data_IF_407031422203
#
_entry.id   IF_407031422203
#
_cell.length_a   1.000
_cell.length_b   1.000
_cell.length_c   1.000
_cell.angle_alpha   90.00
_cell.angle_beta   90.00
_cell.angle_gamma   90.00
#
_symmetry.space_group_name_H-M   'P 1'
#
loop_
_entity.id
_entity.type
_entity.pdbx_description
1 polymer ?
#
# COMPACT_ATOMS: atom_id res chain seq x y z
N UNK A 1 -61.77 -25.36 -39.19
CA UNK A 1 -60.78 -24.65 -38.85
C UNK A 1 -59.34 -25.59 -38.39
N UNK A 2 -58.27 -25.78 -38.65
CA UNK A 2 -58.15 -26.83 -38.26
C UNK A 2 -56.53 -25.93 -36.88
N UNK A 3 -56.90 -25.64 -35.84
CA UNK A 3 -55.90 -25.31 -34.33
C UNK A 3 -54.76 -25.79 -34.79
N UNK A 4 -54.11 -24.88 -35.11
CA UNK A 4 -52.02 -25.59 -35.52
C UNK A 4 -51.66 -25.56 -34.17
N UNK A 5 -51.67 -26.23 -33.70
CA UNK A 5 -50.58 -26.90 -32.41
C UNK A 5 -49.37 -26.06 -32.29
N UNK A 6 -49.10 -25.22 -31.22
CA UNK A 6 -47.80 -24.19 -31.08
C UNK A 6 -46.74 -25.58 -30.80
N UNK A 7 -45.46 -25.68 -31.65
CA UNK A 7 -44.68 -26.74 -31.24
C UNK A 7 -44.01 -26.58 -29.99
N UNK A 8 -44.08 -27.74 -29.48
CA UNK A 8 -43.49 -27.60 -28.10
C UNK A 8 -42.20 -27.71 -28.32
N UNK A 9 -41.47 -26.78 -27.50
CA UNK A 9 -40.20 -26.77 -27.28
C UNK A 9 -39.22 -28.19 -26.23
N UNK A 10 -38.60 -28.97 -26.89
CA UNK A 10 -38.04 -30.13 -26.15
C UNK A 10 -37.30 -29.87 -25.07
N UNK A 11 -37.94 -29.29 -23.66
CA UNK A 11 -37.45 -28.67 -22.74
C UNK A 11 -36.54 -29.78 -22.16
N UNK A 12 -36.58 -30.77 -22.75
CA UNK A 12 -35.29 -31.76 -22.37
C UNK A 12 -33.96 -31.60 -23.08
N UNK A 13 -34.02 -31.18 -24.49
CA UNK A 13 -33.24 -30.75 -24.75
C UNK A 13 -32.48 -29.46 -24.56
N UNK A 14 -33.19 -28.58 -24.06
CA UNK A 14 -32.78 -27.16 -23.24
C UNK A 14 -32.03 -27.26 -22.60
N UNK A 15 -32.67 -28.28 -21.43
CA UNK A 15 -31.83 -28.45 -19.86
C UNK A 15 -30.56 -28.93 -20.14
N UNK A 16 -30.35 -29.76 -20.94
CA UNK A 16 -29.36 -30.36 -21.07
C UNK A 16 -28.35 -29.65 -21.36
N UNK A 17 -28.41 -28.92 -22.29
CA UNK A 17 -27.64 -27.60 -22.98
C UNK A 17 -27.51 -26.69 -22.19
N UNK A 18 -28.48 -25.97 -21.23
CA UNK A 18 -28.52 -25.61 -20.11
C UNK A 18 -27.44 -25.91 -19.00
N UNK A 19 -27.54 -26.84 -18.80
CA UNK A 19 -26.84 -27.74 -17.50
C UNK A 19 -25.12 -27.95 -18.03
N UNK A 20 -25.07 -28.15 -19.57
CA UNK A 20 -23.73 -28.45 -19.38
C UNK A 20 -22.86 -27.48 -20.11
N UNK A 21 -23.39 -25.79 -20.47
CA UNK A 21 -23.04 -24.61 -20.01
C UNK A 21 -22.55 -23.89 -18.99
N UNK A 22 -23.79 -23.99 -17.64
CA UNK A 22 -23.36 -24.15 -16.05
C UNK A 22 -22.16 -25.13 -16.00
N UNK A 23 -21.54 -25.92 -16.66
CA UNK A 23 -20.60 -26.91 -15.77
C UNK A 23 -19.37 -26.46 -16.55
N UNK A 24 -19.38 -26.02 -18.41
CA UNK A 24 -18.85 -25.36 -18.73
C UNK A 24 -18.18 -23.94 -18.17
N UNK A 25 -19.45 -23.31 -17.60
CA UNK A 25 -18.82 -21.96 -17.09
C UNK A 25 -17.96 -22.03 -15.43
N UNK A 26 -18.86 -23.35 -14.25
CA UNK A 26 -18.29 -23.20 -13.19
C UNK A 26 -16.92 -23.83 -13.16
N UNK A 27 -16.70 -25.29 -14.60
CA UNK A 27 -15.14 -25.40 -14.49
C UNK A 27 -14.25 -24.46 -15.06
N UNK A 28 -14.57 -23.76 -16.32
CA UNK A 28 -13.87 -22.63 -17.30
C UNK A 28 -13.37 -21.05 -15.90
N UNK A 29 -14.48 -21.17 -15.16
CA UNK A 29 -14.17 -19.77 -14.39
C UNK A 29 -13.16 -19.76 -13.40
N UNK A 30 -11.86 -19.66 -13.80
CA UNK A 30 -11.04 -19.72 -12.71
C UNK A 30 -11.30 -18.25 -11.11
N UNK A 31 -11.35 -18.70 -10.50
CA UNK A 31 -11.89 -17.73 -9.35
C UNK A 31 -10.33 -16.69 -9.23
N UNK A 32 -10.12 -15.90 -10.10
CA UNK A 32 -8.75 -15.15 -9.49
C UNK A 32 -8.83 -14.38 -8.64
N UNK A 33 -8.32 -14.99 -7.37
CA UNK A 33 -8.50 -13.94 -6.55
C UNK A 33 -7.31 -12.76 -6.57
N UNK A 34 -7.51 -11.83 -7.13
CA UNK A 34 -6.66 -10.80 -7.76
C UNK A 34 -6.80 -10.03 -6.16
N UNK A 35 -5.56 -10.23 -5.11
CA UNK A 35 -5.60 -9.43 -4.34
C UNK A 35 -5.18 -8.62 -4.59
N UNK A 36 -5.75 -7.14 -4.95
CA UNK A 36 -5.80 -6.07 -4.96
C UNK A 36 -4.81 -4.92 -3.65
N UNK A 37 -4.36 -4.14 -4.01
CA UNK A 37 -3.44 -2.94 -2.95
C UNK A 37 -4.60 -1.90 -2.79
N UNK A 38 -5.55 -2.62 -1.98
CA UNK A 38 -6.22 -0.76 -1.49
C UNK A 38 -5.39 0.38 -1.07
N UNK A 39 -5.21 1.33 -2.03
CA UNK A 39 -4.51 2.52 -1.94
C UNK A 39 -5.45 3.36 -2.11
N UNK A 40 -5.75 4.36 -0.58
CA UNK A 40 -6.22 5.61 -1.09
C UNK A 40 -5.64 6.65 -1.60
N UNK A 41 -6.03 7.15 -2.77
CA UNK A 41 -5.01 8.47 -3.88
C UNK A 41 -5.43 9.25 -2.81
N UNK A 42 -4.23 10.10 -2.73
CA UNK A 42 -4.24 11.75 -1.92
C UNK A 42 -5.23 12.53 -2.18
N UNK A 43 -6.38 13.54 -1.78
CA UNK A 43 -6.77 14.64 -2.03
C UNK A 43 -6.36 15.69 -3.22
N UNK A 44 -7.05 15.52 -4.16
CA UNK A 44 -6.67 16.47 -5.37
C UNK A 44 -6.03 17.72 -4.78
N UNK A 45 -4.84 18.23 -5.27
CA UNK A 45 -4.13 19.87 -4.36
C UNK A 45 -5.48 21.10 -4.79
N UNK A 46 -5.90 21.97 -4.06
CA UNK A 46 -7.01 22.67 -4.43
C UNK A 46 -5.57 23.89 -5.25
N UNK A 47 -7.01 24.34 -6.29
CA UNK A 47 -6.47 24.88 -7.54
C UNK A 47 -5.53 26.06 -7.33
N UNK A 48 -5.29 26.52 -6.59
CA UNK A 48 -4.72 27.82 -5.84
C UNK A 48 -3.87 27.66 -4.75
N UNK A 49 -3.46 25.97 -4.63
CA UNK A 49 -2.36 25.31 -3.49
C UNK A 49 -0.49 26.15 -4.26
N UNK A 50 0.02 26.62 -3.56
CA UNK A 50 1.21 27.05 -4.13
C UNK A 50 1.89 25.87 -4.81
N UNK A 51 2.50 25.56 -5.65
CA UNK A 51 3.49 24.03 -6.02
C UNK A 51 4.14 23.42 -4.65
N UNK A 52 4.69 22.32 -4.45
CA UNK A 52 5.26 21.67 -2.71
C UNK A 52 6.37 22.15 -3.28
N UNK A 53 7.07 22.81 -1.91
CA UNK A 53 8.74 23.13 -2.19
C UNK A 53 9.23 21.82 -2.42
N UNK A 54 10.73 22.13 -3.66
CA UNK A 54 11.67 21.23 -3.69
C UNK A 54 11.81 20.48 -2.89
N UNK A 55 11.93 19.62 -2.70
CA UNK A 55 12.32 18.46 -1.92
C UNK A 55 13.98 17.86 -2.02
N UNK A 56 14.83 18.41 -1.15
CA UNK A 56 16.29 17.84 -1.37
C UNK A 56 16.42 16.29 -1.52
N UNK A 57 17.56 16.02 -2.35
CA UNK A 57 17.57 14.95 -2.99
C UNK A 57 17.87 13.67 -1.92
N UNK A 58 18.63 14.43 -0.99
CA UNK A 58 19.18 13.77 0.36
C UNK A 58 17.71 13.07 0.93
N UNK A 59 16.25 13.89 0.86
CA UNK A 59 15.35 13.72 1.63
C UNK A 59 14.54 12.73 0.96
N UNK A 60 14.82 11.67 -0.32
CA UNK A 60 14.04 11.36 -0.86
C UNK A 60 15.16 9.15 -1.41
N UNK A 61 14.57 8.61 -0.68
CA UNK A 61 14.92 7.59 -1.20
C UNK A 61 14.16 6.72 -2.03
N UNK A 62 15.21 6.90 -3.11
CA UNK A 62 15.05 5.58 -4.37
C UNK A 62 14.96 4.24 -4.41
N UNK A 63 14.17 3.39 -5.26
CA UNK A 63 13.60 1.81 -4.88
C UNK A 63 13.64 2.24 -6.13
N UNK A 64 13.94 1.16 -7.15
CA UNK A 64 14.12 1.01 -8.58
C UNK A 64 14.32 -0.89 -8.26
N UNK A 65 12.58 -1.01 -9.03
CA UNK A 65 12.61 -2.67 -9.45
C UNK A 65 12.99 -2.76 -10.85
N UNK A 66 13.89 -3.74 -10.79
CA UNK A 66 13.70 -4.00 -12.36
C UNK A 66 12.74 -5.05 -12.96
N UNK A 67 13.15 -5.19 -14.37
CA UNK A 67 13.02 -6.29 -14.87
C UNK A 67 13.52 -7.79 -14.79
N UNK A 68 14.76 -7.64 -13.77
CA UNK A 68 14.99 -9.01 -13.18
C UNK A 68 14.46 -9.10 -12.12
N UNK A 69 13.86 -8.37 -11.63
CA UNK A 69 13.07 -8.71 -10.17
C UNK A 69 13.90 -8.37 -9.08
N UNK A 70 15.09 -7.52 -9.39
CA UNK A 70 16.00 -7.11 -8.73
C UNK A 70 15.97 -5.70 -8.08
N UNK A 71 15.97 -5.75 -6.86
CA UNK A 71 15.82 -4.36 -6.26
C UNK A 71 17.03 -2.95 -5.96
N UNK A 72 17.04 -1.77 -6.33
CA UNK A 72 18.23 -1.09 -5.86
C UNK A 72 17.62 0.21 -5.16
N UNK A 73 18.37 0.07 -4.06
CA UNK A 73 17.81 1.18 -3.19
C UNK A 73 19.15 2.02 -3.66
N UNK A 74 18.94 3.72 -3.58
CA UNK A 74 19.97 4.42 -4.34
C UNK A 74 20.86 3.87 -4.86
N UNK A 75 20.85 3.15 -5.67
CA UNK A 75 21.60 2.42 -6.69
C UNK A 75 22.58 1.60 -6.29
N UNK A 76 22.04 0.76 -5.58
CA UNK A 76 23.11 -0.30 -4.65
C UNK A 76 21.80 -1.33 -4.56
N UNK A 77 22.47 -2.31 -5.13
CA UNK A 77 21.54 -3.49 -4.74
C UNK A 77 21.25 -4.26 -3.44
N UNK A 78 20.03 -4.64 -3.27
CA UNK A 78 19.37 -4.44 -1.57
C UNK A 78 18.47 -5.74 -1.83
N UNK A 79 18.83 -7.00 -0.98
CA UNK A 79 18.00 -7.82 -0.92
C UNK A 79 16.42 -7.41 -0.46
N UNK A 80 15.09 -7.89 -0.52
CA UNK A 80 13.54 -7.62 0.43
C UNK A 80 13.82 -7.87 1.17
N UNK A 81 14.19 -8.89 2.11
CA UNK A 81 14.93 -8.53 3.68
C UNK A 81 15.45 -7.15 4.33
N UNK A 82 15.92 -6.12 3.61
CA UNK A 82 16.51 -5.25 4.31
C UNK A 82 16.17 -4.36 3.91
N UNK A 83 14.77 -4.14 2.98
CA UNK A 83 13.94 -2.69 2.26
C UNK A 83 12.94 -2.25 3.54
N UNK A 84 12.82 -2.85 4.88
CA UNK A 84 12.19 -2.52 5.92
C UNK A 84 13.59 -1.48 6.71
N UNK A 85 14.46 -2.64 7.12
CA UNK A 85 15.50 -1.44 7.57
C UNK A 85 16.15 -1.03 6.94
N UNK A 86 16.28 -0.36 5.81
CA UNK A 86 16.91 0.71 5.43
C UNK A 86 15.97 1.67 4.96
N UNK A 87 14.16 1.42 4.88
CA UNK A 87 13.65 2.55 4.70
C UNK A 87 13.27 2.88 6.40
N UNK A 88 13.32 2.30 7.59
CA UNK A 88 13.53 2.57 9.14
C UNK A 88 14.32 3.57 8.98
N UNK A 89 15.56 3.00 8.88
CA UNK A 89 16.57 3.96 9.25
C UNK A 89 16.26 5.12 8.08
N UNK A 90 16.28 5.25 7.17
CA UNK A 90 15.98 6.07 6.21
C UNK A 90 15.19 7.12 7.01
N UNK A 91 13.63 6.74 7.09
CA UNK A 91 12.35 7.34 7.98
C UNK A 91 12.97 7.97 9.31
N UNK A 92 13.60 7.19 10.45
CA UNK A 92 14.07 8.03 11.68
C UNK A 92 15.32 8.50 11.85
N UNK A 93 15.90 8.73 10.64
CA UNK A 93 17.49 9.38 10.75
C UNK A 93 17.61 10.56 11.70
N UNK A 94 16.88 11.42 11.74
CA UNK A 94 17.05 12.71 11.98
C UNK A 94 17.83 13.69 11.91
N UNK A 95 18.56 13.88 10.46
CA UNK A 95 19.93 14.09 9.94
C UNK A 95 19.91 15.97 10.28
N UNK A 96 18.48 16.77 10.17
CA UNK A 96 18.19 18.51 10.41
C UNK A 96 18.27 18.47 12.30
N UNK A 97 18.10 17.20 12.96
CA UNK A 97 17.86 17.30 13.96
C UNK A 97 16.65 18.03 14.56
N UNK A 98 15.74 18.28 13.91
CA UNK A 98 14.42 19.06 14.11
C UNK A 98 13.28 17.67 14.88
N UNK A 99 13.89 16.56 14.61
CA UNK A 99 12.49 15.38 15.11
C UNK A 99 12.89 15.33 16.84
N UNK A 100 12.40 15.16 17.92
CA UNK A 100 12.48 15.00 18.65
C UNK A 100 12.18 13.53 19.44
N UNK A 101 11.23 12.86 18.88
CA UNK A 101 10.47 11.50 18.62
C UNK A 101 11.58 10.73 18.06
N UNK A 102 12.56 10.52 17.06
CA UNK A 102 13.41 10.01 16.07
C UNK A 102 14.76 9.63 16.76
N UNK A 103 14.98 8.64 16.77
CA UNK A 103 16.06 7.39 17.18
C UNK A 103 17.21 6.95 15.89
N UNK A 104 17.29 7.39 14.85
CA UNK A 104 18.11 6.91 13.91
C UNK A 104 19.80 8.14 14.42
N UNK A 105 20.61 7.29 13.35
CA UNK A 105 21.72 7.89 13.39
C UNK A 105 22.20 8.86 13.42
N UNK A 106 21.64 10.27 13.04
CA UNK A 106 21.21 11.93 12.73
C UNK A 106 21.99 12.14 11.66
N UNK A 107 22.22 10.99 10.59
CA UNK A 107 23.76 11.28 9.94
C UNK A 107 23.20 12.69 8.66
N UNK A 108 23.89 13.81 8.44
CA UNK A 108 23.70 14.58 7.39
C UNK A 108 23.29 14.31 5.78
N UNK A 109 23.85 13.26 5.71
CA UNK A 109 23.77 12.80 4.16
C UNK A 109 22.48 12.31 3.95
N UNK A 110 21.79 11.67 4.93
CA UNK A 110 20.43 10.77 5.12
C UNK A 110 18.94 12.19 5.37
N UNK A 111 17.96 11.39 5.11
CA UNK A 111 16.82 12.28 5.23
C UNK A 111 16.97 13.28 6.67
N UNK A 112 16.46 14.24 6.67
CA UNK A 112 16.36 15.36 7.43
C UNK A 112 15.71 14.85 8.90
N UNK A 113 13.93 14.35 8.82
CA UNK A 113 13.49 13.90 9.00
C UNK A 113 12.13 13.14 8.88
N UNK A 114 11.02 12.59 9.10
CA UNK A 114 10.25 11.76 8.79
C UNK A 114 8.95 12.76 7.83
N UNK A 115 9.00 14.13 8.05
CA UNK A 115 7.78 14.69 7.72
C UNK A 115 8.41 15.03 6.43
N UNK A 116 9.80 15.54 6.11
CA UNK A 116 11.01 16.02 5.00
C UNK A 116 11.15 14.56 3.96
N UNK A 117 10.76 13.15 5.08
CA UNK A 117 11.61 11.92 4.07
C UNK A 117 10.23 11.76 3.04
N UNK A 118 10.88 11.48 1.74
CA UNK A 118 9.89 10.90 0.59
C UNK A 118 10.27 9.40 0.24
N UNK A 119 9.77 8.70 0.33
CA UNK A 119 10.15 7.02 -0.45
C UNK A 119 9.70 7.22 -1.88
N UNK A 120 10.19 7.23 -2.86
CA UNK A 120 9.93 7.15 -4.47
C UNK A 120 10.33 5.76 -5.04
N UNK A 121 8.91 4.85 -4.87
CA UNK A 121 9.44 3.65 -5.76
C UNK A 121 8.75 3.45 -7.81
N UNK A 122 9.81 3.51 -8.06
CA UNK A 122 10.03 2.66 -9.55
C UNK A 122 9.72 1.46 -9.96
N UNK A 123 9.42 1.33 -10.67
CA UNK A 123 8.75 -0.40 -10.92
C UNK A 123 9.64 -0.09 -12.69
N UNK A 124 9.98 -1.03 -13.43
CA UNK A 124 9.96 -1.63 -14.98
C UNK A 124 8.81 -2.02 -14.79
N UNK A 125 8.11 -2.14 -16.17
CA UNK A 125 7.32 -2.70 -16.88
C UNK A 125 7.04 -4.32 -16.89
N UNK A 126 8.55 -4.71 -16.57
CA UNK A 126 8.43 -6.02 -17.01
C UNK A 126 9.15 -7.11 -15.40
N UNK A 127 8.38 -5.91 -14.09
CA UNK A 127 8.38 -6.56 -13.06
C UNK A 127 7.13 -7.21 -12.68
N UNK A 128 7.91 -8.58 -12.11
CA UNK A 128 6.44 -9.10 -11.85
C UNK A 128 5.43 -8.78 -10.37
N UNK A 129 4.50 -9.08 -10.74
CA UNK A 129 3.32 -8.22 -9.92
C UNK A 129 3.50 -9.04 -7.96
N UNK A 130 4.27 -9.97 -7.90
CA UNK A 130 4.24 -10.94 -6.31
C UNK A 130 5.81 -9.92 -6.28
N UNK A 131 7.04 -9.59 -7.02
CA UNK A 131 7.61 -8.67 -6.37
C UNK A 131 7.45 -7.50 -6.00
N UNK A 132 6.76 -6.96 -6.71
CA UNK A 132 6.10 -5.47 -6.65
C UNK A 132 5.23 -5.31 -5.00
N UNK A 133 4.12 -6.26 -5.14
CA UNK A 133 3.47 -6.28 -3.45
C UNK A 133 4.65 -6.68 -2.61
N UNK A 134 5.45 -7.82 -2.75
CA UNK A 134 6.47 -7.83 -1.61
C UNK A 134 7.24 -6.39 -1.46
N UNK A 135 7.71 -6.09 -1.91
CA UNK A 135 8.75 -4.59 -1.65
C UNK A 135 7.77 -3.77 -0.83
N UNK A 136 6.38 -3.60 -1.69
CA UNK A 136 5.44 -2.40 -0.86
C UNK A 136 4.84 -2.91 0.68
N UNK A 137 4.96 -4.39 0.89
CA UNK A 137 4.60 -5.18 2.29
C UNK A 137 5.98 -4.30 2.98
N UNK A 138 6.71 -4.73 2.47
CA UNK A 138 8.05 -4.56 3.61
C UNK A 138 8.09 -2.80 3.57
N UNK A 139 7.54 -2.05 3.32
CA UNK A 139 7.70 0.09 2.94
C UNK A 139 6.86 0.00 3.64
N UNK A 140 5.25 -0.73 3.98
CA UNK A 140 3.98 -0.61 4.29
C UNK A 140 4.91 -0.79 6.06
N UNK A 141 5.84 -1.72 6.47
CA UNK A 141 5.67 -3.04 7.25
C UNK A 141 6.88 -1.45 8.04
N UNK A 142 7.63 -1.05 7.61
CA UNK A 142 8.54 -0.25 8.22
C UNK A 142 7.61 1.26 8.89
N UNK A 143 6.77 2.01 8.20
CA UNK A 143 5.43 3.09 7.99
C UNK A 143 4.96 2.08 9.59
N UNK A 144 4.76 1.07 9.98
CA UNK A 144 3.85 0.47 10.77
C UNK A 144 4.58 0.13 12.07
N UNK A 145 5.85 0.14 11.77
CA UNK A 145 6.72 -0.66 13.17
C UNK A 145 7.29 0.91 13.59
N UNK A 146 7.80 1.73 12.64
CA UNK A 146 8.15 3.23 13.60
C UNK A 146 6.64 3.56 14.10
N UNK A 147 5.52 3.52 13.85
CA UNK A 147 4.17 4.17 14.25
C UNK A 147 4.14 3.26 15.43
N UNK A 148 4.00 1.89 15.17
CA UNK A 148 3.55 1.30 17.04
C UNK A 148 4.45 1.41 17.60
N UNK A 149 6.09 1.87 17.64
CA UNK A 149 6.86 2.59 18.76
C UNK A 149 6.53 3.83 19.59
N UNK A 150 5.70 4.41 18.40
CA UNK A 150 4.98 5.57 19.10
C UNK A 150 3.79 5.19 19.73
N UNK A 151 3.12 4.50 19.40
CA UNK A 151 1.70 3.95 19.98
C UNK A 151 2.20 3.51 21.13
N UNK A 152 3.03 2.46 21.28
CA UNK A 152 3.30 2.03 22.65
C UNK A 152 4.08 2.82 24.26
N UNK A 153 4.41 3.98 23.48
CA UNK A 153 4.45 5.29 24.35
C UNK A 153 3.56 5.88 24.39
N UNK A 154 3.00 6.47 24.02
CA UNK A 154 1.75 7.28 23.95
C UNK A 154 0.54 6.58 24.00
N UNK A 155 0.25 5.14 23.87
CA UNK A 155 -1.15 4.93 24.22
C UNK A 155 -0.87 3.35 24.67
N UNK A 156 0.06 2.64 25.42
CA UNK A 156 0.70 1.63 26.21
C UNK A 156 -1.06 0.60 26.29
N UNK A 157 -2.01 1.23 26.69
CA UNK A 157 -3.24 0.30 26.69
C UNK A 157 -3.99 0.19 25.82
N UNK A 158 -3.77 0.58 24.85
CA UNK A 158 -4.23 0.23 23.20
C UNK A 158 -3.78 -1.03 22.73
N UNK A 159 -4.44 -1.74 21.59
CA UNK A 159 -4.25 -2.82 20.67
C UNK A 159 -3.08 -2.58 19.72
N UNK A 160 -2.22 -3.26 19.41
CA UNK A 160 -0.80 -2.81 18.15
C UNK A 160 -1.22 -1.76 17.36
N UNK A 161 -1.05 -1.20 16.41
CA UNK A 161 -1.21 -0.27 15.73
C UNK A 161 -1.95 -0.85 14.28
N UNK A 162 -1.57 -2.20 13.83
CA UNK A 162 -1.97 -3.22 12.80
C UNK A 162 -3.44 -3.16 13.02
N UNK A 163 -3.70 -3.42 14.51
CA UNK A 163 -4.74 -3.91 14.51
C UNK A 163 -5.86 -2.82 15.20
N UNK A 164 -5.52 -1.62 15.53
CA UNK A 164 -5.91 -0.65 15.37
C UNK A 164 -6.31 0.43 13.94
N UNK A 165 -5.84 -0.21 13.07
CA UNK A 165 -5.93 0.41 11.36
C UNK A 165 -7.43 -0.78 11.22
N UNK A 166 -7.00 -2.08 11.47
CA UNK A 166 -8.49 -3.24 10.93
C UNK A 166 -9.89 -2.98 11.27
N UNK A 167 -9.32 -2.28 13.07
CA UNK A 167 -10.46 -2.35 13.52
C UNK A 167 -11.21 -0.79 13.05
N UNK A 168 -10.51 0.02 13.01
CA UNK A 168 -11.07 1.35 12.41
C UNK A 168 -11.85 0.91 10.94
N UNK A 169 -11.26 0.34 10.02
CA UNK A 169 -11.61 -0.06 8.42
C UNK A 169 -12.54 -0.94 9.03
N UNK A 170 -12.79 -1.92 9.45
CA UNK A 170 -13.81 -2.69 9.82
C UNK A 170 -15.53 -2.34 9.84
N UNK A 171 -16.23 -2.74 8.79
CA UNK A 171 -17.51 -2.45 8.63
C UNK A 171 -18.25 -2.63 10.26
N UNK A 172 -17.56 -3.59 10.63
CA UNK A 172 -18.61 -4.04 12.29
C UNK A 172 -18.07 -3.72 13.09
N UNK A 173 -17.13 -2.51 13.29
CA UNK A 173 -16.70 -1.71 14.76
C UNK A 173 -17.92 -0.51 14.70
N UNK A 174 -18.48 -0.63 16.14
CA UNK A 174 -18.82 0.58 16.54
C UNK A 174 -18.60 1.66 15.82
N UNK A 175 -19.46 2.75 16.13
CA UNK A 175 -19.07 4.49 15.68
C UNK A 175 -18.02 4.81 16.71
N UNK A 176 -18.44 4.71 17.88
CA UNK A 176 -17.93 5.15 19.10
C UNK A 176 -16.50 4.52 19.28
N UNK A 177 -16.13 3.90 18.61
CA UNK A 177 -14.96 2.97 18.85
C UNK A 177 -14.25 3.83 17.86
N UNK A 178 -14.87 3.90 16.41
CA UNK A 178 -14.22 4.73 15.52
C UNK A 178 -13.90 5.86 16.02
N UNK A 179 -14.74 6.63 16.39
CA UNK A 179 -14.25 8.27 17.13
C UNK A 179 -13.44 8.43 18.00
N UNK A 180 -13.05 7.14 18.65
CA UNK A 180 -11.82 7.18 20.24
C UNK A 180 -10.45 6.39 19.13
N UNK A 181 -10.87 5.74 18.03
CA UNK A 181 -9.31 5.45 17.28
C UNK A 181 -9.00 6.35 16.48
N UNK A 182 -9.96 7.04 15.27
CA UNK A 182 -9.29 8.48 14.81
C UNK A 182 -8.58 8.99 15.22
N UNK A 183 -8.25 10.27 16.46
CA UNK A 183 -7.28 10.65 16.70
C UNK A 183 -6.14 10.11 16.89
N UNK A 184 -6.29 8.94 17.37
CA UNK A 184 -4.73 8.20 17.68
C UNK A 184 -4.29 8.09 15.93
N UNK A 185 -4.95 7.72 15.41
CA UNK A 185 -4.49 7.23 14.08
C UNK A 185 -3.62 8.33 13.60
N UNK A 186 -4.41 9.62 13.64
CA UNK A 186 -4.23 10.76 13.06
C UNK A 186 -2.88 11.48 13.37
N UNK A 187 -2.68 10.96 14.88
CA UNK A 187 -1.50 11.22 15.77
C UNK A 187 0.00 10.34 15.06
N UNK A 188 -0.62 9.26 15.20
CA UNK A 188 0.63 8.52 14.54
C UNK A 188 1.16 8.75 13.74
N UNK A 189 0.03 8.81 12.61
CA UNK A 189 0.12 9.04 11.31
C UNK A 189 1.24 10.46 10.75
N UNK A 190 0.66 11.89 11.76
CA UNK A 190 1.23 12.95 11.34
C UNK A 190 2.37 12.95 12.07
N UNK A 191 3.26 12.29 12.96
CA UNK A 191 4.52 11.61 13.43
C UNK A 191 5.37 10.93 12.07
N UNK A 192 4.69 10.04 11.35
CA UNK A 192 5.48 9.15 10.69
C UNK A 192 4.44 9.39 9.21
N UNK A 193 4.42 10.08 8.47
CA UNK A 193 3.10 10.36 7.87
C UNK A 193 4.13 10.03 6.39
N UNK A 194 3.26 8.44 6.24
CA UNK A 194 3.43 7.95 4.74
C UNK A 194 3.73 8.45 3.72
N UNK A 195 4.64 9.49 3.11
CA UNK A 195 4.98 10.09 1.89
C UNK A 195 6.17 8.78 0.93
N UNK A 196 4.73 7.78 0.59
CA UNK A 196 5.68 6.86 -0.58
C UNK A 196 4.69 6.84 -1.74
N UNK A 197 5.83 7.39 -2.84
CA UNK A 197 5.20 7.98 -4.15
C UNK A 197 5.75 6.59 -5.28
N UNK A 198 4.93 5.92 -5.80
CA UNK A 198 5.09 5.37 -7.20
C UNK A 198 5.10 6.27 -8.57
N UNK A 199 6.21 6.38 -8.69
CA UNK A 199 6.82 6.97 -10.11
C UNK A 199 6.99 5.99 -10.99
N UNK A 200 6.78 7.02 -12.67
CA UNK A 200 7.16 6.42 -13.40
C UNK A 200 8.73 6.08 -14.08
N UNK A 201 8.78 4.61 -14.67
CA UNK A 201 10.28 4.17 -14.90
C UNK A 201 11.17 5.74 -16.38
N UNK A 202 11.79 5.73 -16.12
CA UNK A 202 12.78 6.11 -16.67
C UNK A 202 12.42 6.09 -18.12
N UNK A 203 11.93 7.00 -18.99
CA UNK A 203 12.10 6.86 -20.12
C UNK A 203 13.74 6.72 -21.25
N UNK A 204 14.11 5.57 -21.38
CA UNK A 204 15.79 5.80 -22.21
C UNK A 204 15.65 5.43 -23.44
#
# INVERSE_FOLDING_TARGET
MAKRSIPEVNAGSMADIAFLLLIFFLVTTTIESNTGITVKLPPKPQENTPPPPPVKEKNVLVGVVNKNNQLLINNQLKELKDVKQTAIDFLDNNGDLSCNYCKGKKDPLSSDNPDKAVISLRNDRETSYKTYIAVQNELIAAYNELRERERQKKFPNEVPYVQIEEEFNAARTPQARKDHLEPIILELQKRFPRKLIETAPKKH
#
